data_IF_544727053417
#
_entry.id   IF_544727053417
#
_cell.length_a   1.000
_cell.length_b   1.000
_cell.length_c   1.000
_cell.angle_alpha   90.00
_cell.angle_beta   90.00
_cell.angle_gamma   90.00
#
_symmetry.space_group_name_H-M   'P 1'
#
loop_
_entity.id
_entity.type
_entity.pdbx_description
1 polymer ?
#
# COMPACT_ATOMS: atom_id res chain seq x y z
N UNK A 1 7.64 49.74 -2.58
CA UNK A 1 6.63 47.65 -2.64
C UNK A 1 8.16 47.19 -3.52
N UNK A 2 8.59 46.00 -2.87
CA UNK A 2 9.20 45.28 -3.44
C UNK A 2 8.57 43.88 -4.38
N UNK A 3 9.62 43.90 -5.80
CA UNK A 3 8.61 43.39 -7.02
C UNK A 3 9.15 41.95 -6.89
N UNK A 4 8.74 40.86 -6.02
CA UNK A 4 9.54 39.59 -6.45
C UNK A 4 9.30 38.70 -7.40
N UNK A 5 9.90 38.84 -8.52
CA UNK A 5 9.28 37.42 -9.60
C UNK A 5 9.50 36.39 -9.21
N UNK A 6 9.00 35.43 -9.17
CA UNK A 6 9.28 33.83 -9.15
C UNK A 6 10.31 33.53 -10.09
N UNK A 7 11.71 33.03 -9.47
CA UNK A 7 12.25 32.34 -10.70
C UNK A 7 11.53 31.05 -10.85
N UNK A 8 11.47 30.96 -12.45
CA UNK A 8 10.91 30.10 -13.18
C UNK A 8 12.11 28.92 -12.47
N UNK A 9 11.40 27.58 -11.71
CA UNK A 9 12.19 26.62 -11.89
C UNK A 9 12.09 25.46 -13.06
N UNK A 10 13.81 25.47 -13.31
CA UNK A 10 13.83 24.40 -14.03
C UNK A 10 13.38 23.03 -14.01
N UNK A 11 12.95 21.90 -14.73
CA UNK A 11 12.53 20.51 -14.47
C UNK A 11 13.39 19.95 -13.72
N UNK A 12 13.62 19.74 -12.82
CA UNK A 12 14.38 19.12 -11.99
C UNK A 12 14.84 17.24 -13.01
N UNK A 13 15.65 17.18 -13.62
CA UNK A 13 15.57 15.74 -14.62
C UNK A 13 15.76 14.99 -13.29
N UNK A 14 14.58 13.74 -13.92
CA UNK A 14 14.29 12.68 -13.03
C UNK A 14 15.31 12.04 -13.54
N UNK A 15 16.59 11.58 -12.97
CA UNK A 15 17.76 10.72 -12.69
C UNK A 15 16.99 9.56 -12.35
N UNK A 16 16.44 8.60 -12.93
CA UNK A 16 15.98 7.16 -12.49
C UNK A 16 16.63 6.43 -11.16
N UNK A 17 16.75 6.49 -9.76
CA UNK A 17 16.97 6.23 -9.01
C UNK A 17 17.09 4.28 -9.15
N UNK A 18 17.76 3.95 -9.54
CA UNK A 18 18.24 2.34 -9.68
C UNK A 18 16.94 1.53 -9.60
N UNK A 19 16.06 1.49 -10.56
CA UNK A 19 15.13 0.74 -10.92
C UNK A 19 15.63 -0.32 -11.41
N UNK A 20 15.93 -1.24 -11.04
CA UNK A 20 15.85 -2.30 -11.92
C UNK A 20 15.38 -2.86 -13.22
N UNK A 21 15.52 -3.20 -14.18
CA UNK A 21 14.90 -3.53 -15.60
C UNK A 21 13.83 -4.34 -14.87
N UNK A 22 12.62 -4.17 -15.32
CA UNK A 22 11.29 -5.27 -15.00
C UNK A 22 11.06 -4.48 -13.97
N UNK A 23 10.65 -3.37 -12.80
CA UNK A 23 9.96 -3.13 -11.55
C UNK A 23 9.47 -1.76 -11.98
N UNK A 24 8.78 -1.93 -11.38
CA UNK A 24 7.96 0.00 -10.62
C UNK A 24 8.07 0.11 -9.63
N UNK A 25 7.95 1.87 -9.59
CA UNK A 25 8.92 1.98 -7.65
C UNK A 25 7.36 3.13 -7.57
N UNK A 26 6.77 2.86 -6.58
CA UNK A 26 5.84 4.01 -6.16
C UNK A 26 6.47 4.28 -4.67
N UNK A 27 5.75 5.63 -4.32
CA UNK A 27 5.79 6.06 -3.15
C UNK A 27 4.76 6.06 -2.19
N UNK A 28 5.10 5.36 -1.28
CA UNK A 28 3.84 5.29 -0.48
C UNK A 28 4.02 6.17 1.15
N UNK A 29 2.90 7.36 1.13
CA UNK A 29 3.09 7.73 2.31
C UNK A 29 1.81 7.50 3.23
N UNK A 30 2.39 7.16 4.58
CA UNK A 30 1.33 6.64 5.90
C UNK A 30 0.73 7.25 6.22
N UNK A 31 -0.17 8.49 5.49
CA UNK A 31 -0.76 9.72 6.04
C UNK A 31 -1.78 9.71 5.04
N UNK A 32 -3.04 10.28 5.65
CA UNK A 32 -4.41 10.59 4.89
C UNK A 32 -4.01 11.81 4.28
N UNK A 33 -4.55 11.94 3.25
CA UNK A 33 -4.92 13.67 2.95
C UNK A 33 -5.59 14.05 3.37
N UNK A 34 -6.52 13.55 3.74
CA UNK A 34 -8.11 13.86 4.46
C UNK A 34 -7.45 14.42 6.02
N UNK A 35 -7.54 15.73 6.47
CA UNK A 35 -7.71 16.71 7.77
C UNK A 35 -7.83 15.32 8.66
N UNK A 36 -7.34 15.56 10.06
CA UNK A 36 -8.14 14.13 10.92
C UNK A 36 -8.20 12.69 10.51
N UNK A 37 -7.92 12.61 8.92
CA UNK A 37 -8.29 11.02 8.55
C UNK A 37 -7.25 9.94 8.89
N UNK A 38 -7.07 8.69 9.29
CA UNK A 38 -6.12 7.45 8.72
C UNK A 38 -6.50 7.14 7.18
N UNK A 39 -5.32 6.88 7.21
CA UNK A 39 -5.31 6.42 6.24
C UNK A 39 -3.68 6.46 4.62
N UNK A 40 -3.67 6.09 3.63
CA UNK A 40 -2.46 6.37 2.90
C UNK A 40 -2.43 6.95 1.99
N UNK A 41 -1.45 7.64 1.43
CA UNK A 41 -1.28 8.26 0.43
C UNK A 41 -0.62 7.61 -0.78
N UNK A 42 -0.50 6.76 -2.12
CA UNK A 42 0.34 6.52 -3.26
C UNK A 42 0.62 7.54 -4.33
N UNK A 43 1.96 7.77 -4.39
CA UNK A 43 2.63 8.19 -5.28
C UNK A 43 2.85 7.21 -6.83
N UNK A 44 2.70 7.76 -7.90
CA UNK A 44 3.53 6.85 -9.29
C UNK A 44 4.64 7.48 -9.05
N UNK A 45 5.48 7.34 -10.48
CA UNK A 45 6.56 7.38 -10.54
C UNK A 45 7.48 8.85 -11.25
N UNK A 46 5.50 9.67 -11.99
CA UNK A 46 5.60 11.06 -12.55
C UNK A 46 5.14 11.97 -10.86
N UNK A 47 5.46 11.39 -9.49
CA UNK A 47 5.65 12.12 -8.26
C UNK A 47 3.84 12.77 -8.22
N UNK A 48 3.04 12.23 -9.43
CA UNK A 48 1.33 12.60 -9.00
C UNK A 48 0.55 11.41 -7.99
N UNK A 49 -0.55 12.21 -7.31
CA UNK A 49 -0.76 11.23 -6.88
C UNK A 49 -1.90 9.91 -7.62
N UNK A 50 -1.20 8.66 -7.33
CA UNK A 50 -1.83 7.73 -8.55
C UNK A 50 -3.10 7.36 -7.35
N UNK A 51 -3.00 6.81 -5.96
CA UNK A 51 -3.99 6.00 -5.29
C UNK A 51 -4.09 6.71 -4.21
N UNK A 52 -4.99 7.04 -3.15
CA UNK A 52 -5.60 7.36 -1.84
C UNK A 52 -6.31 6.13 -0.96
N UNK A 53 -5.58 6.17 0.33
CA UNK A 53 -6.65 4.67 1.31
C UNK A 53 -6.91 5.84 2.29
N UNK A 54 -8.72 5.94 2.30
CA UNK A 54 -9.13 6.89 3.30
C UNK A 54 -9.69 5.50 4.34
N UNK A 55 -9.69 5.53 5.48
CA UNK A 55 -9.93 4.54 6.12
C UNK A 55 -11.14 5.61 7.16
N UNK A 56 -12.61 5.27 6.71
CA UNK A 56 -13.65 6.61 7.30
C UNK A 56 -13.79 6.01 8.35
N UNK A 57 -13.44 5.66 9.41
CA UNK A 57 -13.78 5.11 10.76
C UNK A 57 -13.03 5.77 12.03
N UNK A 58 -13.42 6.66 12.19
CA UNK A 58 -12.82 7.10 13.30
C UNK A 58 -12.73 6.08 14.75
N UNK A 59 -11.91 5.87 15.24
CA UNK A 59 -11.21 5.29 16.22
C UNK A 59 -11.67 3.49 15.66
N UNK A 60 -11.05 3.21 14.75
CA UNK A 60 -11.19 1.52 15.01
C UNK A 60 -11.70 1.04 13.98
N UNK A 61 -12.06 1.67 12.71
CA UNK A 61 -13.11 1.63 11.53
C UNK A 61 -12.70 -0.15 11.12
N UNK A 62 -13.74 -0.65 10.83
CA UNK A 62 -13.46 -2.03 10.01
C UNK A 62 -13.58 -2.27 8.78
N UNK A 63 -13.13 -0.85 8.48
CA UNK A 63 -13.41 -0.75 6.55
C UNK A 63 -12.51 0.56 6.43
N UNK A 64 -11.96 0.46 5.21
CA UNK A 64 -11.01 1.05 4.63
C UNK A 64 -11.06 0.74 3.05
N UNK A 65 -11.33 2.07 2.17
CA UNK A 65 -11.42 1.89 0.97
C UNK A 65 -9.89 2.40 -0.12
N UNK A 66 -9.53 1.69 -0.89
CA UNK A 66 -8.77 1.98 -1.46
C UNK A 66 -9.24 2.53 -3.20
N UNK A 67 -9.13 3.75 -3.15
CA UNK A 67 -9.29 4.33 -4.48
C UNK A 67 -8.24 4.93 -5.40
N UNK A 68 -8.54 5.19 -6.57
CA UNK A 68 -7.58 6.10 -7.77
C UNK A 68 -7.86 7.74 -7.44
N UNK A 69 -7.45 8.03 -8.32
CA UNK A 69 -6.93 9.88 -8.44
C UNK A 69 -8.33 10.33 -8.79
N UNK A 70 -9.36 10.14 -9.18
CA UNK A 70 -10.52 10.23 -9.18
C UNK A 70 -11.74 9.60 -8.11
N UNK A 71 -11.31 9.44 -7.44
CA UNK A 71 -11.64 9.08 -6.32
C UNK A 71 -12.92 7.52 -5.88
N UNK A 72 -12.79 6.75 -6.84
CA UNK A 72 -14.00 5.69 -7.27
C UNK A 72 -12.62 4.50 -6.22
N UNK A 73 -13.92 3.59 -5.19
CA UNK A 73 -13.27 2.77 -4.83
C UNK A 73 -13.02 1.69 -5.66
N UNK A 74 -11.65 1.30 -5.72
CA UNK A 74 -11.28 -0.10 -6.28
C UNK A 74 -11.38 -1.10 -5.41
N UNK A 75 -10.96 -1.11 -4.13
CA UNK A 75 -10.59 -1.94 -3.59
C UNK A 75 -11.44 -1.77 -1.91
N UNK A 76 -12.16 -2.91 -1.56
CA UNK A 76 -12.37 -2.34 0.00
C UNK A 76 -11.83 -3.79 0.74
N UNK A 77 -11.31 -3.19 2.03
CA UNK A 77 -10.35 -3.91 2.72
C UNK A 77 -11.18 -3.78 4.14
N UNK A 78 -12.13 -4.83 4.89
CA UNK A 78 -12.62 -5.14 6.33
C UNK A 78 -11.94 -6.38 6.78
N UNK A 79 -11.77 -5.65 8.02
CA UNK A 79 -11.18 -6.09 9.19
C UNK A 79 -12.21 -7.02 10.05
N UNK A 80 -12.27 -8.48 10.32
CA UNK A 80 -13.42 -9.59 10.35
C UNK A 80 -12.69 -9.93 11.76
N UNK A 81 -13.32 -11.01 12.03
CA UNK A 81 -12.65 -11.55 13.68
C UNK A 81 -12.29 -11.00 15.12
N UNK A 82 -11.81 -11.23 16.33
CA UNK A 82 -12.26 -10.74 17.53
C UNK A 82 -10.58 -11.10 18.02
N UNK A 83 -9.99 -10.39 18.58
CA UNK A 83 -8.16 -10.62 19.39
C UNK A 83 -7.66 -11.18 18.95
N UNK A 84 -7.21 -12.09 18.65
CA UNK A 84 -5.92 -12.96 17.79
C UNK A 84 -6.23 -13.71 16.68
N UNK A 85 -7.63 -13.65 16.35
CA UNK A 85 -8.02 -13.81 14.89
C UNK A 85 -8.28 -12.71 14.12
N UNK A 86 -7.66 -12.07 14.19
CA UNK A 86 -8.20 -10.90 13.27
C UNK A 86 -7.68 -11.39 11.51
N UNK A 87 -8.61 -11.16 11.04
CA UNK A 87 -8.15 -11.21 9.17
C UNK A 87 -8.77 -10.21 8.52
N UNK A 88 -8.34 -9.99 7.36
CA UNK A 88 -8.12 -8.98 6.77
C UNK A 88 -9.04 -9.27 5.73
N UNK A 89 -10.27 -8.98 4.80
CA UNK A 89 -10.67 -9.60 3.50
C UNK A 89 -10.97 -8.43 2.56
N UNK A 90 -10.43 -8.82 1.76
CA UNK A 90 -10.51 -7.38 0.60
C UNK A 90 -10.82 -7.71 -0.68
N UNK A 91 -12.00 -7.08 -0.67
CA UNK A 91 -13.19 -7.19 -1.92
C UNK A 91 -12.91 -6.42 -3.27
N UNK A 92 -13.13 -6.68 -4.56
CA UNK A 92 -12.78 -5.34 -5.57
C UNK A 92 -14.35 -5.17 -5.62
N UNK A 93 -14.22 -3.67 -5.77
CA UNK A 93 -15.48 -2.62 -5.99
C UNK A 93 -15.85 -2.76 -7.59
N UNK A 94 -17.25 -3.71 -7.58
CA UNK A 94 -17.59 -2.69 -8.69
C UNK A 94 -18.57 -1.87 -9.33
N UNK A 95 -18.31 -1.11 -10.26
CA UNK A 95 -18.91 0.08 -10.50
C UNK A 95 -20.34 0.37 -10.42
N UNK A 96 -21.09 -0.91 -10.28
CA UNK A 96 -22.37 -0.81 -10.18
C UNK A 96 -22.97 -0.83 -8.75
N UNK A 97 -22.32 -0.54 -7.65
CA UNK A 97 -22.73 -0.29 -6.62
C UNK A 97 -23.42 -1.39 -5.69
N UNK A 98 -23.34 -2.50 -6.49
CA UNK A 98 -24.19 -3.66 -5.78
C UNK A 98 -23.26 -4.01 -4.69
N UNK A 99 -23.29 -3.66 -3.16
CA UNK A 99 -23.10 -4.64 -1.96
C UNK A 99 -23.01 -5.95 -2.19
N UNK A 100 -22.32 -6.28 -3.12
CA UNK A 100 -22.53 -8.31 -2.77
C UNK A 100 -22.10 -8.39 -0.76
N UNK A 101 -22.49 -8.36 0.13
CA UNK A 101 -22.31 -8.51 1.12
C UNK A 101 -22.06 -9.94 1.46
N UNK A 102 -22.09 -11.01 0.27
CA UNK A 102 -21.66 -12.27 0.28
C UNK A 102 -20.90 -12.41 -0.64
N UNK A 103 -20.03 -11.36 -1.63
CA UNK A 103 -19.55 -12.13 -3.00
C UNK A 103 -18.17 -12.64 -1.84
N UNK A 104 -17.34 -13.85 -2.33
CA UNK A 104 -15.87 -14.35 -2.22
C UNK A 104 -15.16 -13.32 -2.06
N UNK A 105 -14.33 -12.88 -1.11
CA UNK A 105 -13.03 -11.91 -1.01
C UNK A 105 -12.26 -12.23 -2.33
N UNK A 106 -11.86 -11.44 -2.87
CA UNK A 106 -10.58 -11.55 -3.69
C UNK A 106 -9.37 -12.27 -3.40
N UNK A 107 -8.54 -11.56 -2.15
CA UNK A 107 -8.05 -12.32 -0.98
C UNK A 107 -8.10 -11.51 0.19
N UNK A 108 -7.53 -12.82 1.33
CA UNK A 108 -7.43 -12.58 2.36
C UNK A 108 -6.07 -12.25 2.72
N UNK A 109 -6.11 -12.01 4.47
CA UNK A 109 -4.46 -11.72 4.88
C UNK A 109 -5.01 -11.94 6.43
N UNK A 110 -3.60 -12.53 7.14
CA UNK A 110 -3.56 -12.96 8.76
C UNK A 110 -2.64 -13.14 8.94
N UNK A 111 -2.75 -11.99 10.10
CA UNK A 111 -1.13 -12.23 11.09
C UNK A 111 -0.69 -13.27 11.28
N UNK A 112 0.30 -13.59 10.80
CA UNK A 112 1.80 -14.98 11.15
C UNK A 112 2.28 -14.54 12.41
N UNK A 113 3.12 -15.83 12.27
CA UNK A 113 4.05 -15.46 13.66
C UNK A 113 5.76 -14.65 13.64
N UNK A 114 5.89 -14.12 14.34
CA UNK A 114 7.30 -13.20 14.17
C UNK A 114 7.25 -12.16 13.04
N UNK A 115 5.25 -11.52 13.56
CA UNK A 115 5.30 -9.88 13.10
C UNK A 115 5.08 -10.62 11.14
N UNK A 116 5.22 -11.19 10.68
CA UNK A 116 4.70 -11.76 9.08
C UNK A 116 3.32 -11.85 8.94
N UNK A 117 3.29 -11.92 7.76
CA UNK A 117 1.61 -12.03 7.40
C UNK A 117 1.11 -13.02 6.28
N UNK A 118 0.25 -13.91 6.37
CA UNK A 118 0.04 -15.17 4.94
C UNK A 118 -1.34 -14.41 4.16
N UNK A 119 -1.14 -14.22 3.27
CA UNK A 119 -1.99 -14.15 2.02
C UNK A 119 -2.37 -15.08 1.70
N UNK A 120 -3.99 -15.53 1.58
CA UNK A 120 -4.89 -16.40 0.59
C UNK A 120 -5.52 -15.89 -0.23
N UNK A 121 -5.18 -16.12 -1.68
CA UNK A 121 -6.11 -15.48 -2.79
C UNK A 121 -7.41 -16.69 -2.88
N UNK A 122 -8.51 -15.70 -3.05
CA UNK A 122 -9.81 -16.80 -3.42
C UNK A 122 -10.03 -16.77 -5.20
N UNK A 123 -10.87 -17.87 -5.48
CA UNK A 123 -10.56 -18.06 -7.01
C UNK A 123 -9.63 -18.54 -7.70
N UNK A 124 -9.84 -19.29 -8.58
CA UNK A 124 -8.26 -19.64 -9.18
C UNK A 124 -7.58 -20.89 -8.57
N UNK A 125 -6.72 -20.70 -9.30
CA UNK A 125 -5.04 -21.61 -8.34
C UNK A 125 -4.78 -20.95 -7.05
N UNK A 126 -5.16 -21.96 -6.15
CA UNK A 126 -5.14 -21.61 -4.63
C UNK A 126 -3.40 -20.40 -4.37
N UNK A 127 -3.29 -19.44 -4.75
CA UNK A 127 -1.58 -18.76 -4.56
C UNK A 127 -1.54 -18.03 -3.06
N UNK A 128 -0.51 -18.62 -2.66
CA UNK A 128 -0.49 -17.68 -1.32
C UNK A 128 0.52 -16.75 -1.52
N UNK A 129 0.65 -15.69 -1.09
CA UNK A 129 1.65 -14.97 -0.60
C UNK A 129 2.22 -14.59 0.66
N UNK A 130 3.50 -14.15 1.04
CA UNK A 130 4.14 -14.14 2.54
C UNK A 130 4.44 -12.51 2.23
N UNK A 131 4.18 -12.19 3.50
CA UNK A 131 4.89 -10.72 3.90
C UNK A 131 6.07 -11.10 5.14
N UNK A 132 7.53 -11.10 4.76
CA UNK A 132 8.43 -11.29 5.52
C UNK A 132 8.24 -10.09 6.89
N UNK A 133 8.30 -10.92 8.18
CA UNK A 133 8.37 -9.74 8.85
C UNK A 133 9.53 -9.37 9.76
N UNK A 134 9.89 -8.34 9.84
CA UNK A 134 10.45 -7.68 10.84
C UNK A 134 9.64 -7.43 12.29
N UNK A 135 10.25 -8.29 12.91
CA UNK A 135 9.16 -8.02 14.57
C UNK A 135 10.36 -6.72 14.84
N UNK A 136 9.92 -5.46 14.85
CA UNK A 136 10.33 -4.53 15.91
C UNK A 136 9.68 -3.23 15.01
N UNK A 137 8.83 -2.54 16.20
CA UNK A 137 8.54 -1.58 15.73
C UNK A 137 9.48 0.08 14.96
N UNK A 138 10.81 -0.49 14.99
CA UNK A 138 11.36 0.27 13.86
C UNK A 138 11.85 -0.35 12.48
N UNK A 139 11.47 -1.17 12.11
CA UNK A 139 12.20 -1.55 10.87
C UNK A 139 10.61 -1.61 9.62
N UNK A 140 10.60 -0.90 8.92
CA UNK A 140 9.54 -0.72 7.93
C UNK A 140 9.70 -1.44 6.69
N UNK A 141 11.11 -1.93 6.72
CA UNK A 141 11.40 -2.50 5.50
C UNK A 141 10.86 -3.84 5.65
N UNK A 142 10.07 -4.19 4.72
CA UNK A 142 9.74 -5.94 4.21
C UNK A 142 9.90 -6.45 3.32
N UNK A 143 9.70 -7.51 2.68
CA UNK A 143 9.14 -8.20 1.35
C UNK A 143 8.06 -9.03 1.02
N UNK A 144 7.26 -9.05 -0.11
CA UNK A 144 6.66 -9.43 -0.54
C UNK A 144 7.01 -11.06 -1.27
N UNK A 145 6.65 -12.55 -0.92
CA UNK A 145 7.02 -13.51 -1.95
C UNK A 145 5.59 -14.07 -2.28
N UNK A 146 5.85 -14.53 -3.38
CA UNK A 146 4.97 -15.45 -3.61
C UNK A 146 5.02 -17.16 -3.51
N UNK A 147 4.72 -18.15 -3.97
CA UNK A 147 4.41 -19.55 -3.10
C UNK A 147 5.90 -20.30 -3.74
N UNK A 148 6.31 -19.91 -4.77
CA UNK A 148 7.48 -20.18 -5.17
C UNK A 148 8.58 -19.44 -4.96
N UNK A 149 8.78 -18.52 -3.36
CA UNK A 149 9.49 -18.12 -2.94
C UNK A 149 10.34 -16.50 -3.44
N UNK A 150 9.89 -16.12 -4.28
CA UNK A 150 9.94 -15.15 -5.33
C UNK A 150 9.97 -14.19 -4.67
N UNK A 151 10.31 -12.82 -4.92
CA UNK A 151 10.28 -11.54 -4.55
C UNK A 151 9.57 -10.79 -5.29
N UNK A 152 8.31 -10.51 -5.02
CA UNK A 152 7.53 -9.88 -5.71
C UNK A 152 7.16 -8.56 -5.57
N UNK A 153 7.56 -7.79 -4.82
CA UNK A 153 7.55 -6.33 -4.45
C UNK A 153 8.53 -6.58 -2.90
N UNK A 154 9.34 -5.16 -3.05
CA UNK A 154 9.92 -4.94 -1.89
C UNK A 154 9.54 -3.50 -1.30
N UNK A 155 9.44 -3.13 0.01
CA UNK A 155 9.20 -2.07 0.89
C UNK A 155 10.07 -1.73 1.60
N UNK A 156 10.85 -0.35 1.58
CA UNK A 156 11.67 0.24 2.15
C UNK A 156 11.71 1.74 2.55
N UNK A 157 12.26 2.48 3.49
CA UNK A 157 12.42 3.83 3.68
C UNK A 157 13.00 4.53 2.63
N UNK A 158 11.96 5.49 2.33
CA UNK A 158 12.29 6.38 0.98
C UNK A 158 13.39 7.03 1.46
N UNK A 159 14.28 7.36 0.31
CA UNK A 159 16.08 7.82 0.22
C UNK A 159 15.26 9.06 -0.74
N UNK A 160 16.30 9.59 -0.74
CA UNK A 160 16.22 11.11 -2.18
C UNK A 160 16.99 10.51 -2.77
N UNK A 161 17.38 10.98 -3.67
CA UNK A 161 18.89 10.84 -4.72
C UNK A 161 19.68 11.17 -4.37
N UNK A 162 19.58 12.53 -3.19
CA UNK A 162 20.86 12.96 -2.66
C UNK A 162 21.57 12.45 -1.39
N UNK A 163 20.85 10.75 -1.62
CA UNK A 163 20.71 9.93 -0.24
C UNK A 163 20.44 10.33 1.41
N UNK A 164 19.34 11.73 1.14
CA UNK A 164 18.31 12.18 2.69
C UNK A 164 17.16 10.67 2.91
N UNK A 165 16.84 10.44 3.92
CA UNK A 165 16.22 9.18 4.44
C UNK A 165 15.14 10.00 5.02
N UNK A 166 13.82 9.98 4.34
CA UNK A 166 12.63 10.70 4.58
C UNK A 166 12.00 10.20 5.79
N UNK A 167 10.97 10.94 6.01
CA UNK A 167 10.07 10.14 6.95
C UNK A 167 10.12 8.71 7.23
N UNK A 168 9.93 8.02 8.51
CA UNK A 168 9.61 6.67 8.82
C UNK A 168 7.79 6.02 8.33
N UNK A 169 7.30 7.36 8.22
CA UNK A 169 5.77 7.41 7.15
C UNK A 169 6.28 7.04 6.08
N UNK A 170 7.11 7.74 4.83
CA UNK A 170 7.04 7.64 3.43
C UNK A 170 8.22 6.69 3.32
N UNK A 171 7.94 5.37 2.50
CA UNK A 171 8.25 4.03 1.53
C UNK A 171 8.58 4.21 0.58
N UNK A 172 9.42 3.62 -0.32
CA UNK A 172 9.53 3.30 -1.09
C UNK A 172 8.79 1.82 -1.65
N UNK A 173 8.03 1.09 -2.36
CA UNK A 173 7.24 0.31 -2.64
C UNK A 173 7.49 0.10 -3.95
N UNK A 174 8.80 -0.94 -4.24
CA UNK A 174 9.51 -1.46 -5.31
C UNK A 174 8.80 -2.90 -6.24
N UNK A 175 7.49 -2.81 -7.17
CA UNK A 175 7.02 -4.04 -7.63
C UNK A 175 7.56 -4.35 -9.08
N UNK A 176 7.35 -6.10 -8.91
CA UNK A 176 7.46 -6.68 -10.09
C UNK A 176 6.48 -6.03 -11.37
N UNK A 177 7.22 -6.15 -12.71
CA UNK A 177 6.03 -5.26 -13.95
C UNK A 177 4.90 -6.44 -14.28
N UNK A 178 5.76 -7.60 -14.08
CA UNK A 178 4.38 -8.69 -14.20
C UNK A 178 3.43 -9.00 -13.62
N UNK A 179 3.43 -8.46 -12.31
CA UNK A 179 2.40 -8.13 -11.17
C UNK A 179 1.53 -7.38 -11.28
N UNK A 180 0.05 -8.07 -10.48
CA UNK A 180 -1.09 -7.12 -10.09
C UNK A 180 -0.76 -6.05 -9.69
N UNK A 181 -0.43 -4.69 -9.57
CA UNK A 181 -0.22 -3.92 -8.94
C UNK A 181 -0.61 -3.52 -7.79
N UNK A 182 -2.30 -3.54 -8.41
CA UNK A 182 -3.01 -2.89 -6.98
C UNK A 182 -3.42 -4.21 -6.42
N UNK A 183 -2.92 -5.50 -6.39
CA UNK A 183 -3.03 -6.41 -5.34
C UNK A 183 -1.81 -6.13 -4.73
N UNK A 184 -0.83 -5.77 -4.89
CA UNK A 184 0.42 -5.59 -4.30
C UNK A 184 0.67 -4.55 -3.39
N UNK A 185 -0.09 -3.41 -3.70
CA UNK A 185 -0.60 -1.98 -3.71
C UNK A 185 -1.67 -2.49 -1.74
N UNK A 186 -2.79 -3.07 -2.48
CA UNK A 186 -3.52 -3.28 -1.34
C UNK A 186 -2.75 -4.55 0.24
N UNK A 187 -1.63 -5.23 -0.31
CA UNK A 187 -1.03 -6.34 0.41
C UNK A 187 -0.13 -4.99 1.52
N UNK A 188 0.16 -3.84 0.71
CA UNK A 188 0.93 -2.51 1.48
C UNK A 188 0.06 -1.71 2.68
N UNK A 189 -1.47 -1.53 2.07
CA UNK A 189 -2.08 -0.71 3.15
C UNK A 189 -2.94 -1.98 3.83
N UNK A 190 -3.37 -2.88 3.76
CA UNK A 190 -3.38 -4.32 5.04
C UNK A 190 -2.18 -4.59 6.13
N UNK A 191 -0.84 -4.55 5.63
CA UNK A 191 0.47 -4.32 6.55
C UNK A 191 -0.02 -3.48 7.49
N UNK A 192 -0.31 -2.12 6.84
CA UNK A 192 -0.16 -1.25 7.81
C UNK A 192 -1.22 -1.38 8.28
N UNK A 193 -2.38 -1.93 8.26
CA UNK A 193 -3.58 -2.13 9.22
C UNK A 193 -3.31 -2.74 10.64
N UNK A 194 -2.99 -3.88 9.78
CA UNK A 194 -2.27 -5.00 11.05
C UNK A 194 -1.10 -4.41 11.72
N UNK A 195 -0.49 -3.42 11.63
CA UNK A 195 0.71 -2.76 12.48
C UNK A 195 0.17 -1.20 12.91
N UNK A 196 -0.52 -1.24 12.58
CA UNK A 196 -1.10 0.41 13.22
C UNK A 196 -0.71 1.40 12.82
N UNK A 197 -0.13 1.55 11.24
CA UNK A 197 0.94 2.54 10.87
C UNK A 197 0.08 3.07 9.72
N UNK A 198 -0.90 3.76 9.96
CA UNK A 198 -1.72 4.16 8.81
C UNK A 198 -2.73 5.33 9.78
#
# INVERSE_FOLDING_TARGET
>A
MAKIQPLHSSPCSTSSSGVQPGRQAYTVWMKSLVFNGNGCAVYGPDGAVAFRVDNYGCRGGHEALFMDRQGNALIRIRRKGFWTFRRWEVCRCTHDGSEEEEATPWFSVRRAKKGGAVVAMHGGARTCYRMDGCSGARKPEYRVRGVDGSVVAEVARKQTSAGVVLGEDVLTLTVAQEMDHLLVLGLVVVRGLINRSL
#
